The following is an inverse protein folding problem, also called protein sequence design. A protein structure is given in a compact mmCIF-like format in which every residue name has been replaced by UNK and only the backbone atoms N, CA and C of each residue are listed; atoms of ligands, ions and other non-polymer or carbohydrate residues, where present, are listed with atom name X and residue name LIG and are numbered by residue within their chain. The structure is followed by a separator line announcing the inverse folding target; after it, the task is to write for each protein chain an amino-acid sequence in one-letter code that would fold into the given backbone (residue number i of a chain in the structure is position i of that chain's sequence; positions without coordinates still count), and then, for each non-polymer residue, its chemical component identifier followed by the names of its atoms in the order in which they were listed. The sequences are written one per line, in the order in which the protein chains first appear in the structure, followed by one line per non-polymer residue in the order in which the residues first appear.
data_IF_216917789333
#
_entry.id   IF_216917789333
#
_cell.length_a   1.000
_cell.length_b   1.000
_cell.length_c   1.000
_cell.angle_alpha   90.00
_cell.angle_beta   90.00
_cell.angle_gamma   90.00
#
_symmetry.space_group_name_H-M   'P 1'
#
loop_
_entity.id
_entity.type
_entity.pdbx_description
1 polymer ?
#
# COMPACT_ATOMS: atom_id res chain seq x y z
N UNK A 1 -6.31 -78.61 -13.57
CA UNK A 1 -6.58 -77.29 -14.39
C UNK A 1 -6.90 -76.41 -13.15
N UNK A 2 -6.53 -75.36 -13.63
CA UNK A 2 -6.50 -74.35 -12.28
C UNK A 2 -7.70 -73.63 -11.96
N UNK A 3 -8.12 -73.61 -11.30
CA UNK A 3 -9.64 -72.69 -10.98
C UNK A 3 -9.17 -71.60 -9.51
N UNK A 4 -9.23 -70.89 -9.64
CA UNK A 4 -8.79 -69.12 -8.60
C UNK A 4 -9.26 -68.14 -9.68
N UNK A 5 -10.50 -67.76 -9.61
CA UNK A 5 -10.88 -65.88 -10.04
C UNK A 5 -10.34 -64.90 -8.63
N UNK A 6 -9.46 -64.17 -9.19
CA UNK A 6 -9.42 -63.15 -8.06
C UNK A 6 -10.30 -61.83 -8.67
N UNK A 7 -11.19 -61.73 -7.47
CA UNK A 7 -12.23 -60.53 -7.71
C UNK A 7 -11.21 -59.30 -7.36
N UNK A 8 -11.14 -58.44 -8.29
CA UNK A 8 -10.75 -57.02 -8.21
C UNK A 8 -11.38 -56.09 -7.37
N UNK A 9 -10.71 -55.79 -6.38
CA UNK A 9 -11.57 -54.63 -5.28
C UNK A 9 -10.94 -53.49 -5.97
N UNK A 10 -12.11 -52.44 -6.83
CA UNK A 10 -12.16 -51.21 -6.40
C UNK A 10 -11.52 -50.52 -5.27
N UNK A 11 -10.53 -49.75 -4.66
CA UNK A 11 -10.81 -48.95 -3.78
C UNK A 11 -11.34 -47.69 -3.98
N UNK A 12 -12.07 -47.32 -3.28
CA UNK A 12 -13.05 -45.68 -3.50
C UNK A 12 -12.20 -44.54 -2.99
N UNK A 13 -11.67 -44.08 -4.25
CA UNK A 13 -10.92 -42.94 -3.34
C UNK A 13 -11.44 -41.83 -2.10
N UNK A 14 -11.97 -42.23 -0.81
CA UNK A 14 -12.20 -41.41 -0.05
C UNK A 14 -12.08 -39.78 -0.37
N UNK A 15 -13.06 -39.56 -0.45
CA UNK A 15 -12.44 -37.67 -1.27
C UNK A 15 -12.03 -36.97 0.08
N UNK A 16 -10.65 -36.08 -0.54
CA UNK A 16 -10.36 -34.91 0.28
C UNK A 16 -11.64 -34.10 0.32
N UNK A 17 -11.98 -34.12 1.86
CA UNK A 17 -12.94 -32.85 2.89
C UNK A 17 -12.03 -31.97 2.46
N UNK A 18 -12.23 -30.93 1.80
CA UNK A 18 -11.79 -29.68 1.77
C UNK A 18 -11.36 -29.42 3.11
N UNK A 19 -9.97 -29.20 3.74
CA UNK A 19 -9.75 -28.47 4.92
C UNK A 19 -10.44 -27.47 5.46
N UNK A 20 -11.10 -27.76 6.40
CA UNK A 20 -11.29 -26.12 7.23
C UNK A 20 -9.99 -25.18 6.83
N UNK A 21 -10.73 -23.66 6.45
CA UNK A 21 -9.77 -22.58 6.57
C UNK A 21 -8.98 -23.15 7.75
N UNK A 22 -7.71 -22.07 7.71
CA UNK A 22 -6.96 -22.37 8.51
C UNK A 22 -7.43 -20.52 9.57
N UNK A 23 -6.94 -20.16 10.61
CA UNK A 23 -7.12 -19.19 10.96
C UNK A 23 -7.09 -17.77 9.98
N UNK A 24 -5.21 -18.33 9.50
CA UNK A 24 -4.60 -17.23 8.82
C UNK A 24 -5.62 -17.08 7.46
N UNK A 25 -6.18 -17.79 6.66
CA UNK A 25 -7.18 -17.93 5.48
C UNK A 25 -8.18 -17.23 5.85
N UNK A 26 -9.11 -17.35 6.79
CA UNK A 26 -9.98 -16.34 7.29
C UNK A 26 -9.20 -15.04 7.25
N UNK A 27 -8.95 -14.58 8.14
CA UNK A 27 -8.57 -13.57 8.59
C UNK A 27 -7.89 -12.57 7.06
N UNK A 28 -7.24 -13.53 5.96
CA UNK A 28 -7.10 -12.87 4.85
C UNK A 28 -8.49 -12.80 4.12
N UNK A 29 -9.49 -13.71 4.32
CA UNK A 29 -10.96 -13.99 3.37
C UNK A 29 -11.28 -12.16 4.15
N UNK A 30 -11.46 -11.77 4.91
CA UNK A 30 -11.90 -10.86 5.47
C UNK A 30 -11.83 -9.74 4.93
N UNK A 31 -10.03 -9.52 5.02
CA UNK A 31 -9.44 -8.33 4.01
C UNK A 31 -9.64 -8.27 2.45
N UNK A 32 -9.07 -9.25 1.97
CA UNK A 32 -9.66 -9.22 0.50
C UNK A 32 -10.92 -8.83 0.23
N UNK A 33 -12.38 -9.36 1.20
CA UNK A 33 -13.63 -8.45 0.72
C UNK A 33 -13.93 -7.58 1.56
N UNK A 34 -12.93 -6.86 2.45
CA UNK A 34 -13.16 -5.57 2.76
C UNK A 34 -12.34 -4.40 1.84
N UNK A 35 -11.64 -5.00 1.22
CA UNK A 35 -10.79 -4.57 -0.18
C UNK A 35 -11.75 -4.17 -1.18
N UNK A 36 -12.29 -5.08 -1.64
CA UNK A 36 -13.16 -5.48 -2.81
C UNK A 36 -14.19 -4.29 -2.41
N UNK A 37 -15.21 -4.70 -1.33
CA UNK A 37 -16.29 -3.60 -0.57
C UNK A 37 -15.54 -2.08 -0.98
N UNK A 38 -14.45 -1.45 -0.81
CA UNK A 38 -14.17 -0.50 -0.92
C UNK A 38 -14.00 0.30 -2.35
N UNK A 39 -14.03 -0.75 -3.13
CA UNK A 39 -13.73 -0.33 -4.56
C UNK A 39 -15.01 0.31 -4.93
N UNK A 40 -16.57 -0.56 -3.86
CA UNK A 40 -17.55 0.17 -4.92
C UNK A 40 -18.29 1.44 -4.04
N UNK A 41 -18.01 1.08 -2.87
CA UNK A 41 -18.47 2.20 -1.61
C UNK A 41 -17.84 2.62 -0.46
N UNK A 42 -17.79 3.80 0.42
CA UNK A 42 -16.92 4.08 1.67
C UNK A 42 -17.10 3.21 2.14
N UNK A 43 -16.11 3.11 3.15
CA UNK A 43 -16.17 2.59 4.67
C UNK A 43 -17.56 2.51 5.17
N UNK A 44 -17.54 3.88 5.57
CA UNK A 44 -19.27 4.27 6.45
C UNK A 44 -20.14 3.10 6.00
N UNK A 45 -20.35 2.79 4.87
CA UNK A 45 -21.52 2.03 4.26
C UNK A 45 -21.36 0.69 4.10
N UNK A 46 -20.19 -0.20 4.56
CA UNK A 46 -19.85 -1.19 4.35
C UNK A 46 -20.36 -1.90 6.42
N UNK A 47 -21.07 -2.99 5.96
CA UNK A 47 -21.36 -3.31 7.73
C UNK A 47 -20.35 -4.43 7.64
N UNK A 48 -20.31 -5.02 9.34
CA UNK A 48 -19.90 -6.23 9.29
C UNK A 48 -20.33 -7.16 9.16
N UNK A 49 -21.64 -7.31 8.79
CA UNK A 49 -22.60 -8.61 8.04
C UNK A 49 -22.20 -8.67 6.94
N UNK A 50 -21.81 -7.54 6.02
CA UNK A 50 -21.35 -7.47 4.60
C UNK A 50 -19.79 -8.30 4.51
N UNK A 51 -19.19 -7.82 5.41
CA UNK A 51 -17.66 -8.13 5.40
C UNK A 51 -17.58 -9.61 6.04
N UNK A 52 -18.26 -10.44 6.75
CA UNK A 52 -18.74 -11.86 7.06
C UNK A 52 -18.91 -12.55 6.47
N UNK A 53 -20.58 -11.89 5.50
CA UNK A 53 -20.88 -12.76 4.65
C UNK A 53 -20.04 -13.03 3.56
N UNK A 54 -18.94 -11.58 3.02
CA UNK A 54 -18.26 -11.73 1.95
C UNK A 54 -17.23 -12.77 1.93
N UNK A 55 -16.56 -12.81 3.77
CA UNK A 55 -15.18 -13.38 3.83
C UNK A 55 -16.15 -15.66 4.08
N UNK A 56 -17.60 -15.43 3.85
CA UNK A 56 -17.84 -16.82 3.98
C UNK A 56 -18.12 -17.02 5.69
N UNK A 57 -18.28 -16.00 6.51
CA UNK A 57 -17.96 -16.63 8.36
C UNK A 57 -19.33 -15.81 8.87
N UNK A 58 -19.57 -16.64 10.02
CA UNK A 58 -20.72 -15.93 10.75
C UNK A 58 -20.24 -14.64 11.23
N UNK A 59 -21.04 -13.84 11.75
CA UNK A 59 -20.71 -12.53 12.54
C UNK A 59 -20.04 -12.89 13.77
N UNK A 60 -20.04 -13.64 14.55
CA UNK A 60 -19.34 -13.77 15.75
C UNK A 60 -18.08 -13.92 15.49
N UNK A 61 -18.34 -14.96 14.47
CA UNK A 61 -16.88 -15.35 13.69
C UNK A 61 -15.67 -14.14 13.35
N UNK A 62 -16.20 -13.60 12.92
CA UNK A 62 -15.87 -11.75 12.48
C UNK A 62 -15.09 -11.29 13.78
N UNK A 63 -16.28 -11.17 15.10
CA UNK A 63 -15.28 -10.45 16.27
C UNK A 63 -13.95 -11.28 16.80
N UNK A 64 -14.30 -12.35 16.36
CA UNK A 64 -13.06 -13.32 17.06
C UNK A 64 -11.75 -12.86 16.32
N UNK A 65 -11.78 -12.51 15.01
CA UNK A 65 -10.39 -11.78 14.39
C UNK A 65 -10.15 -10.35 14.70
N UNK A 66 -11.40 -9.67 14.22
CA UNK A 66 -11.42 -8.17 14.29
C UNK A 66 -12.53 -7.59 15.18
N UNK A 67 -11.84 -6.54 16.26
CA UNK A 67 -12.76 -5.79 16.92
C UNK A 67 -13.81 -5.25 16.52
N UNK A 68 -13.51 -4.49 14.80
CA UNK A 68 -14.66 -3.45 14.22
C UNK A 68 -14.19 -3.90 13.03
N UNK A 69 -15.20 -3.12 12.23
CA UNK A 69 -14.45 -2.48 10.82
C UNK A 69 -13.43 -1.43 10.53
N UNK A 70 -13.52 -0.88 11.00
CA UNK A 70 -12.37 0.40 11.07
C UNK A 70 -10.99 -0.25 11.55
N UNK A 71 -10.84 -1.88 12.47
CA UNK A 71 -9.67 -2.14 12.24
C UNK A 71 -9.12 -3.13 11.50
N UNK A 72 -10.53 -3.27 10.33
CA UNK A 72 -9.62 -4.10 9.07
C UNK A 72 -9.18 -3.27 8.23
N UNK A 73 -9.94 -1.95 8.11
CA UNK A 73 -9.27 -0.78 7.17
C UNK A 73 -7.96 -0.48 7.71
N UNK A 74 -7.76 -0.12 9.22
CA UNK A 74 -6.82 -0.13 9.89
C UNK A 74 -5.46 -1.28 9.45
N UNK A 75 -6.10 -2.75 9.21
CA UNK A 75 -5.04 -3.74 9.09
C UNK A 75 -4.50 -3.55 7.63
N UNK A 76 -5.72 -3.21 6.56
CA UNK A 76 -5.48 -3.25 5.52
C UNK A 76 -4.37 -1.94 4.87
N UNK A 77 -4.13 -0.59 5.47
CA UNK A 77 -3.51 0.26 5.69
C UNK A 77 -2.17 -0.07 6.18
N UNK A 78 -1.87 -0.74 7.00
CA UNK A 78 -0.81 -0.72 7.51
C UNK A 78 -0.20 -1.99 6.41
N UNK A 79 -0.48 -2.76 5.79
CA UNK A 79 -0.28 -3.45 4.58
C UNK A 79 0.41 -2.75 3.68
N UNK A 80 -0.91 -2.07 3.18
CA UNK A 80 -0.11 -1.36 1.69
C UNK A 80 0.91 -0.48 2.54
N UNK A 81 1.38 0.23 3.57
CA UNK A 81 2.25 1.11 3.88
C UNK A 81 3.49 0.30 3.99
N UNK A 82 3.63 -0.77 4.57
CA UNK A 82 4.78 -1.94 4.66
C UNK A 82 4.79 -2.53 3.41
N UNK A 83 4.28 -2.45 2.23
CA UNK A 83 4.67 -2.93 0.93
C UNK A 83 5.10 -1.67 0.04
N UNK A 84 4.80 -0.94 0.68
CA UNK A 84 5.41 0.52 -0.17
C UNK A 84 7.01 0.80 0.52
N UNK A 85 6.84 0.71 1.65
CA UNK A 85 8.01 0.79 2.76
C UNK A 85 9.15 -0.47 2.43
N UNK A 86 8.71 -1.95 2.20
CA UNK A 86 9.71 -2.72 1.44
C UNK A 86 10.04 -2.46 0.35
N UNK A 87 9.39 -1.86 -0.71
CA UNK A 87 9.89 -1.82 -2.16
C UNK A 87 10.08 -0.74 -2.24
N UNK A 88 10.41 0.61 -1.46
CA UNK A 88 11.70 1.49 -1.06
C UNK A 88 13.21 0.79 -0.90
N UNK A 89 12.91 0.19 0.22
CA UNK A 89 14.17 -0.63 1.05
C UNK A 89 14.66 -1.75 -0.13
N UNK A 90 13.72 -2.34 -0.91
CA UNK A 90 14.86 -3.17 -2.20
C UNK A 90 15.08 -2.05 -3.02
N UNK A 91 14.09 -1.04 -3.87
CA UNK A 91 14.87 -0.13 -4.45
C UNK A 91 16.53 0.49 -3.81
N UNK A 92 16.63 0.66 -2.11
CA UNK A 92 18.28 1.18 -1.85
C UNK A 92 19.41 0.58 -2.23
N UNK A 93 18.96 -0.49 -2.47
CA UNK A 93 19.82 -1.82 -2.84
C UNK A 93 20.04 -1.61 -4.61
N UNK A 94 19.08 -1.14 -5.53
CA UNK A 94 19.43 -1.50 -6.58
C UNK A 94 20.74 -1.02 -7.18
N UNK A 95 21.43 -1.22 -8.35
CA UNK A 95 22.97 0.06 -8.90
C UNK A 95 22.56 1.17 -9.31
N UNK A 96 23.90 1.87 -9.03
CA UNK A 96 23.68 3.49 -9.45
C UNK A 96 23.10 3.49 -10.87
N UNK A 97 22.23 4.25 -10.42
CA UNK A 97 21.57 5.05 -12.16
C UNK A 97 21.77 6.30 -11.93
N UNK A 98 21.53 7.30 -13.15
CA UNK A 98 21.57 8.81 -12.97
C UNK A 98 20.74 9.53 -11.72
N UNK A 99 20.29 10.28 -11.17
CA UNK A 99 19.68 11.06 -10.20
C UNK A 99 18.39 11.34 -10.88
N UNK A 100 17.70 11.71 -11.88
CA UNK A 100 16.70 11.69 -12.63
C UNK A 100 15.78 10.63 -12.51
N UNK A 101 16.52 9.15 -12.86
CA UNK A 101 15.96 8.06 -12.89
C UNK A 101 16.02 7.34 -11.54
N UNK A 102 16.80 7.45 -10.42
CA UNK A 102 16.80 7.68 -9.37
C UNK A 102 15.39 8.18 -8.70
N UNK A 103 15.31 9.42 -8.84
CA UNK A 103 14.02 9.99 -8.30
C UNK A 103 12.85 9.26 -8.78
N UNK A 104 12.95 9.01 -10.28
CA UNK A 104 11.90 8.29 -10.51
C UNK A 104 11.67 6.95 -9.76
N UNK A 105 12.34 6.21 -10.00
CA UNK A 105 12.43 5.22 -9.31
C UNK A 105 11.40 4.88 -8.44
N UNK A 106 12.12 5.58 -7.46
CA UNK A 106 11.80 5.98 -5.89
C UNK A 106 9.95 6.89 -5.41
N UNK A 107 9.84 7.28 -6.78
CA UNK A 107 8.21 7.75 -6.42
C UNK A 107 7.60 6.93 -7.17
N UNK A 108 7.94 6.40 -8.30
CA UNK A 108 7.22 4.96 -8.87
C UNK A 108 7.10 3.87 -7.80
N UNK A 109 7.88 3.66 -6.55
CA UNK A 109 6.88 3.05 -5.60
C UNK A 109 6.00 3.11 -5.28
N UNK A 110 5.88 4.88 -4.91
CA UNK A 110 4.19 4.86 -4.48
C UNK A 110 3.30 4.90 -5.44
N UNK A 111 4.03 5.68 -6.34
CA UNK A 111 2.56 5.47 -7.47
C UNK A 111 2.14 4.12 -7.77
N UNK A 112 2.79 3.02 -7.80
CA UNK A 112 2.79 1.57 -8.56
C UNK A 112 1.85 1.23 -6.92
N UNK A 113 2.36 0.98 -5.81
CA UNK A 113 1.64 0.46 -4.59
C UNK A 113 0.80 0.96 -4.37
N UNK A 114 0.78 2.36 -4.14
CA UNK A 114 -0.75 3.06 -3.84
C UNK A 114 -1.70 2.81 -4.98
N UNK A 115 -1.48 3.47 -6.01
CA UNK A 115 -2.38 2.49 -7.35
C UNK A 115 -2.83 1.34 -7.36
N UNK A 116 -1.71 0.14 -6.92
CA UNK A 116 -2.53 -1.10 -6.81
C UNK A 116 -3.78 -1.05 -5.55
N UNK A 117 -3.54 -0.47 -4.80
CA UNK A 117 -4.47 -0.31 -3.82
C UNK A 117 -5.10 0.68 -3.06
N UNK A 118 -5.49 1.27 -4.21
CA UNK A 118 -6.30 2.80 -4.62
C UNK A 118 -7.99 2.62 -3.19
N UNK A 119 -8.90 1.75 -3.26
CA UNK A 119 -9.54 1.80 -2.37
C UNK A 119 -9.55 1.82 -1.25
N UNK A 120 -8.02 0.55 -0.74
CA UNK A 120 -7.56 1.02 0.69
C UNK A 120 -7.47 2.41 1.19
N UNK A 121 -6.20 3.04 0.36
CA UNK A 121 -5.74 4.35 0.30
C UNK A 121 -6.91 4.97 0.62
N UNK A 122 -7.95 5.64 -0.38
CA UNK A 122 -8.82 5.94 0.04
C UNK A 122 -10.48 6.28 1.51
N UNK A 123 -9.85 4.75 1.52
CA UNK A 123 -10.70 4.52 2.84
C UNK A 123 -9.99 5.03 3.84
N UNK A 124 -8.69 4.99 4.03
CA UNK A 124 -8.31 5.56 4.82
C UNK A 124 -8.30 7.59 5.48
N UNK A 125 -8.02 7.64 4.02
CA UNK A 125 -7.59 9.14 4.05
C UNK A 125 -9.04 9.70 5.41
N UNK A 126 -10.41 9.24 4.21
CA UNK A 126 -11.92 9.51 4.84
C UNK A 126 -11.99 9.24 6.39
N UNK A 127 -10.90 8.48 6.98
CA UNK A 127 -11.13 7.87 8.28
C UNK A 127 -10.07 8.45 9.09
N UNK A 128 -8.50 9.11 8.73
CA UNK A 128 -7.45 9.84 9.04
C UNK A 128 -7.51 10.80 9.99
N UNK A 129 -8.96 11.74 9.41
CA UNK A 129 -9.33 12.99 10.29
C UNK A 129 -9.99 12.81 11.45
N UNK A 130 -10.42 11.22 11.77
CA UNK A 130 -11.27 11.07 12.87
C UNK A 130 -10.76 10.00 13.78
N UNK A 131 -9.51 8.91 13.46
CA UNK A 131 -9.05 7.73 14.12
C UNK A 131 -7.81 8.42 14.09
N UNK A 132 -7.47 8.24 15.49
CA UNK A 132 -5.96 8.20 15.64
C UNK A 132 -4.70 7.45 15.38
N UNK A 133 -5.48 6.36 15.35
CA UNK A 133 -4.42 4.90 15.04
C UNK A 133 -4.08 5.09 13.36
N UNK A 134 -5.19 5.28 12.51
CA UNK A 134 -4.84 5.58 11.01
C UNK A 134 -3.82 6.71 11.08
N UNK A 135 -3.94 7.97 11.82
CA UNK A 135 -3.34 9.08 11.95
C UNK A 135 -1.70 8.88 12.10
N UNK A 136 -2.05 8.27 13.97
CA UNK A 136 -0.48 8.29 13.77
C UNK A 136 0.57 6.58 12.67
N UNK A 137 -0.22 5.88 12.28
CA UNK A 137 0.34 4.76 11.23
C UNK A 137 0.55 5.77 10.21
N UNK A 138 -0.12 6.53 9.65
CA UNK A 138 0.08 7.78 8.28
C UNK A 138 1.87 8.23 8.95
N UNK A 139 1.56 9.06 10.23
CA UNK A 139 2.33 9.99 10.15
C UNK A 139 3.66 9.11 10.85
N UNK A 140 3.66 7.92 11.24
CA UNK A 140 4.96 7.15 11.14
C UNK A 140 5.84 7.09 10.34
N UNK A 141 4.94 6.37 8.97
CA UNK A 141 5.65 6.22 7.62
C UNK A 141 6.12 7.52 6.93
N UNK A 142 5.09 8.42 7.12
CA UNK A 142 5.89 9.98 6.59
C UNK A 142 7.08 10.09 6.94
N UNK A 143 6.93 10.66 8.63
CA UNK A 143 8.60 10.66 8.89
C UNK A 143 9.71 9.79 8.64
N UNK A 144 9.26 8.63 8.44
CA UNK A 144 10.42 7.69 8.21
C UNK A 144 10.97 7.87 6.05
N UNK A 145 10.10 7.95 5.55
CA UNK A 145 10.06 8.37 3.89
C UNK A 145 10.86 9.61 4.11
N UNK A 146 10.33 11.07 4.26
CA UNK A 146 10.62 12.46 4.52
C UNK A 146 11.94 12.27 5.40
N UNK A 147 12.52 11.35 6.53
CA UNK A 147 14.04 11.24 7.16
C UNK A 147 14.84 10.82 6.05
N UNK A 148 14.37 9.52 5.24
CA UNK A 148 15.26 9.38 4.41
C UNK A 148 15.47 9.74 2.87
N UNK A 149 14.52 10.52 2.53
CA UNK A 149 14.33 11.60 1.40
C UNK A 149 15.66 12.92 1.51
N UNK A 150 15.29 12.98 3.11
CA UNK A 150 16.73 14.31 3.27
C UNK A 150 17.93 13.95 3.48
N UNK A 151 18.14 12.29 3.87
CA UNK A 151 19.39 12.13 3.91
C UNK A 151 19.53 11.62 2.55
N UNK A 152 19.17 11.25 1.76
CA UNK A 152 19.51 10.95 0.01
C UNK A 152 20.19 12.67 -0.64
N UNK A 153 19.37 13.49 -0.04
CA UNK A 153 19.66 15.03 -0.73
C UNK A 153 21.04 15.52 0.12
N UNK A 154 21.15 15.70 1.06
CA UNK A 154 22.63 15.64 2.19
C UNK A 154 23.65 14.52 1.45
N UNK A 155 23.25 13.67 0.88
CA UNK A 155 24.12 12.69 0.34
C UNK A 155 24.88 13.40 -1.25
N UNK A 156 23.43 14.01 -2.06
CA UNK A 156 23.64 14.27 -2.94
C UNK A 156 24.60 15.78 -2.66
N UNK A 157 24.54 16.22 -1.58
CA UNK A 157 25.05 17.92 -1.60
C UNK A 157 26.57 17.05 -1.42
N UNK A 158 26.67 16.22 -0.58
CA UNK A 158 28.23 15.93 0.18
C UNK A 158 28.84 15.41 -0.85
N UNK A 159 28.30 14.80 -1.94
CA UNK A 159 29.43 14.73 -3.44
C UNK A 159 29.36 15.42 -4.57
N UNK A 160 28.91 16.81 -4.27
CA UNK A 160 28.61 18.13 -4.97
C UNK A 160 27.73 17.92 -6.17
N UNK A 161 26.94 17.10 -6.14
CA UNK A 161 25.90 16.83 -6.98
C UNK A 161 24.68 17.99 -7.27
N UNK A 162 24.36 18.20 -5.72
CA UNK A 162 23.40 19.15 -5.70
C UNK A 162 23.95 20.35 -4.70
N UNK A 163 23.52 21.47 -5.10
CA UNK A 163 23.67 22.76 -4.42
C UNK A 163 22.88 22.53 -3.16
N UNK A 164 23.51 23.33 -1.86
CA UNK A 164 23.06 23.82 -0.75
C UNK A 164 22.64 25.23 -0.98
N UNK A 165 21.29 24.36 -0.80
CA UNK A 165 20.04 25.69 -0.66
C UNK A 165 18.94 25.75 0.52
N UNK A 166 17.99 25.61 0.80
CA UNK A 166 17.09 25.09 1.99
C UNK A 166 17.97 23.82 2.90
N UNK A 167 17.16 23.73 4.09
CA UNK A 167 17.36 22.53 4.87
C UNK A 167 16.68 21.26 4.29
N UNK A 168 17.36 20.31 4.40
CA UNK A 168 16.76 19.26 3.11
C UNK A 168 15.97 18.73 3.78
N UNK A 169 15.97 18.58 5.27
CA UNK A 169 14.33 17.89 5.93
C UNK A 169 13.23 18.70 5.58
N UNK A 170 13.28 20.08 5.31
CA UNK A 170 12.16 20.85 5.07
C UNK A 170 11.59 20.96 3.78
N UNK A 171 12.79 20.98 3.27
CA UNK A 171 12.77 20.62 1.27
C UNK A 171 12.20 19.15 0.97
N UNK A 172 12.42 17.75 2.08
CA UNK A 172 12.02 16.53 1.87
C UNK A 172 10.39 16.44 2.49
N UNK A 173 10.10 17.14 3.36
CA UNK A 173 8.84 17.33 3.90
C UNK A 173 7.69 18.00 2.47
N UNK A 174 8.53 19.21 2.44
CA UNK A 174 7.22 20.06 1.11
C UNK A 174 7.12 18.44 -0.29
N UNK A 175 8.02 17.76 -0.35
CA UNK A 175 8.01 17.22 -1.73
C UNK A 175 7.37 16.30 -1.02
N UNK A 176 7.19 15.37 0.18
CA UNK A 176 6.95 13.96 0.22
C UNK A 176 5.34 14.26 0.45
N UNK A 177 4.67 15.66 0.99
CA UNK A 177 3.37 16.04 1.55
C UNK A 177 3.19 16.37 -0.22
N UNK A 178 3.62 16.91 -1.27
CA UNK A 178 3.51 17.59 -2.25
C UNK A 178 3.00 15.78 -3.00
N UNK A 179 3.97 14.83 -2.79
CA UNK A 179 3.42 13.52 -3.39
C UNK A 179 2.29 13.15 -3.13
N UNK A 180 1.82 13.08 -2.10
CA UNK A 180 0.86 12.44 -0.95
C UNK A 180 -0.52 13.08 -1.73
N UNK A 181 -0.55 14.48 -1.91
CA UNK A 181 -1.59 15.50 -2.19
C UNK A 181 -2.45 15.02 -3.43
N UNK A 182 -1.01 15.05 -4.74
CA UNK A 182 -1.07 14.70 -6.18
C UNK A 182 -1.28 13.54 -6.77
N UNK A 183 -0.59 12.56 -5.96
CA UNK A 183 -1.14 10.96 -6.39
C UNK A 183 -2.72 11.02 -5.56
N UNK A 184 -2.61 11.41 -5.10
CA UNK A 184 -3.96 11.16 -3.86
C UNK A 184 -5.00 11.74 -4.73
N UNK A 185 -4.58 12.54 -5.55
CA UNK A 185 -6.06 13.82 -6.23
C UNK A 185 -6.11 13.03 -7.65
N UNK A 186 -5.25 12.47 -8.26
CA UNK A 186 -4.67 11.98 -9.35
C UNK A 186 -5.42 10.49 -9.65
N UNK A 187 -5.55 9.79 -8.45
CA UNK A 187 -6.16 8.49 -8.38
C UNK A 187 -7.88 8.51 -8.46
N UNK A 188 -8.20 9.72 -7.52
CA UNK A 188 -9.41 9.88 -7.42
C UNK A 188 -9.52 10.51 -8.57
N UNK A 189 -9.33 11.10 -10.00
CA UNK A 189 -10.22 11.88 -10.58
C UNK A 189 -10.27 12.93 -10.34
N UNK A 190 -9.85 13.60 -8.96
CA UNK A 190 -10.18 15.15 -8.63
C UNK A 190 -10.30 15.91 -9.04
N UNK A 191 -11.22 17.07 -9.34
CA UNK A 191 -11.38 18.77 -9.88
C UNK A 191 -10.28 19.83 -9.31
N UNK A 192 -9.04 20.62 -9.39
CA UNK A 192 -8.39 19.69 -9.88
C UNK A 192 -7.51 18.38 -9.69
N UNK A 193 -6.73 17.96 -10.59
CA UNK A 193 -5.83 17.33 -10.46
C UNK A 193 -5.44 16.52 -11.54
N UNK A 194 -3.89 16.39 -11.79
CA UNK A 194 -3.05 15.82 -12.45
C UNK A 194 -3.14 14.85 -13.12
N UNK A 195 -3.15 14.51 -14.22
CA UNK A 195 -3.73 13.01 -15.20
C UNK A 195 -3.31 12.11 -14.65
N UNK A 196 -3.66 10.70 -14.01
CA UNK A 196 -2.23 9.55 -14.13
C UNK A 196 -1.07 9.22 -15.05
N UNK A 197 -1.94 9.84 -15.64
CA UNK A 197 -0.77 9.39 -17.33
C UNK A 197 0.34 9.99 -16.66
N UNK A 198 0.49 11.38 -16.25
CA UNK A 198 0.99 12.33 -16.04
C UNK A 198 1.90 12.54 -14.58
N UNK A 199 1.47 12.43 -13.91
CA UNK A 199 1.54 12.24 -12.92
C UNK A 199 3.02 11.73 -12.32
N UNK A 200 3.55 11.50 -12.41
CA UNK A 200 5.01 10.85 -12.36
C UNK A 200 5.79 11.66 -12.87
N UNK A 201 5.91 11.85 -14.12
CA UNK A 201 7.05 12.79 -14.75
C UNK A 201 6.34 14.19 -14.43
N UNK A 202 5.36 14.62 -13.60
CA UNK A 202 5.20 15.97 -13.20
C UNK A 202 5.80 16.34 -11.81
N UNK A 203 5.68 15.36 -10.80
CA UNK A 203 6.26 15.25 -9.19
C UNK A 203 7.87 15.19 -9.75
N UNK A 204 8.27 14.14 -11.00
CA UNK A 204 9.87 14.32 -11.07
C UNK A 204 10.28 15.22 -11.62
N UNK A 205 10.10 16.10 -12.26
CA UNK A 205 10.46 17.37 -13.17
C UNK A 205 10.47 18.38 -11.22
N UNK A 206 9.36 18.19 -10.81
CA UNK A 206 9.60 19.49 -9.77
C UNK A 206 10.62 18.79 -8.30
N UNK A 207 10.60 17.46 -8.16
CA UNK A 207 11.36 16.79 -7.27
C UNK A 207 13.26 17.17 -8.22
N UNK A 208 13.08 17.02 -9.31
CA UNK A 208 14.72 17.11 -9.95
C UNK A 208 14.99 18.58 -9.74
N UNK A 209 13.98 19.57 -10.45
CA UNK A 209 14.41 21.14 -10.57
C UNK A 209 14.56 21.67 -9.00
N UNK A 210 13.94 21.34 -7.99
CA UNK A 210 14.10 21.94 -6.44
C UNK A 210 15.45 21.30 -6.07
N UNK A 211 15.82 19.98 -5.97
CA UNK A 211 16.94 20.06 -5.74
C UNK A 211 17.91 20.04 -5.96
N UNK A 212 18.11 19.93 -7.73
CA UNK A 212 19.35 20.25 -8.06
C UNK A 212 19.18 22.19 -8.80
N UNK A 213 17.94 22.64 -8.52
CA UNK A 213 18.23 23.62 -9.13
C UNK A 213 19.14 24.94 -8.33
N UNK A 214 19.38 25.95 -8.52
CA UNK A 214 20.81 26.78 -7.94
C UNK A 214 19.35 27.35 -7.10
N UNK A 215 20.16 28.30 -6.17
CA UNK A 215 19.02 29.01 -5.12
C UNK A 215 18.86 30.25 -6.63
N UNK A 216 18.12 31.35 -6.52
CA UNK A 216 17.90 32.77 -7.17
C UNK A 216 18.17 33.81 -6.48
#
# INVERSE_FOLDING_TARGET
MVSTSTASQASVSRGRRSARPSGDERELAILNTAEKLLEDRPMVDISVDDLAKGAGISRPTFYFYFPSKEAVLLTLLDRVVNEADAALDNLAQAPDVDHVTMWRNGINVFFETFGSHRAVVQGGQGVRSISTEVRELWSTFMQKWIAYTAKIIEAERERGAAPVTLPALELATALNLMNERTLSASFLAEEPSVPETHVVDTLVHVWVSSIYGAAR
#
